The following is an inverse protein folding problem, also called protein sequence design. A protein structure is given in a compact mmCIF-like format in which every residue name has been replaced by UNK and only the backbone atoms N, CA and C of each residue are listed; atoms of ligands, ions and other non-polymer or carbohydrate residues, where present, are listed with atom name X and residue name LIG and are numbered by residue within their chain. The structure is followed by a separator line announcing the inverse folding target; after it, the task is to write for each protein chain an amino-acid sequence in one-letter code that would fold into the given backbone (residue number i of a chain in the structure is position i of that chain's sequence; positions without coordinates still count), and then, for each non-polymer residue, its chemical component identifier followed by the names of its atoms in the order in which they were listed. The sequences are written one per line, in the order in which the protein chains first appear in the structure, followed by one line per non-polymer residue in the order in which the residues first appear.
data_IF_056073364163
#
_entry.id   IF_056073364163
#
_cell.length_a   1.000
_cell.length_b   1.000
_cell.length_c   1.000
_cell.angle_alpha   90.00
_cell.angle_beta   90.00
_cell.angle_gamma   90.00
#
_symmetry.space_group_name_H-M   'P 1'
#
loop_
_entity.id
_entity.type
_entity.pdbx_description
1 polymer ?
#
# COMPACT_ATOMS: atom_id res chain seq x y z
N UNK A 1 -16.01 -8.32 -1.36
CA UNK A 1 -15.26 -9.09 -1.75
C UNK A 1 -14.53 -9.29 -0.66
N UNK A 2 -14.18 -11.10 -0.52
CA UNK A 2 -13.20 -11.14 0.57
C UNK A 2 -11.81 -11.43 -0.39
N UNK A 3 -11.05 -10.40 -0.32
CA UNK A 3 -9.54 -10.63 -1.16
C UNK A 3 -9.05 -11.99 -0.29
N UNK A 4 -8.88 -12.95 -1.16
CA UNK A 4 -8.40 -14.44 -1.24
C UNK A 4 -6.64 -13.96 -1.33
N UNK A 5 -5.88 -13.73 0.35
CA UNK A 5 -4.90 -14.14 -0.07
C UNK A 5 -3.98 -15.43 -0.26
N UNK A 6 -2.95 -15.23 -1.48
CA UNK A 6 -3.25 -17.21 -1.57
C UNK A 6 -2.22 -17.36 -0.45
N UNK A 7 -2.37 -18.77 -0.60
CA UNK A 7 -1.60 -19.54 0.66
C UNK A 7 -0.05 -19.10 0.80
N UNK A 8 0.40 -18.70 -0.39
CA UNK A 8 1.89 -18.29 -0.73
C UNK A 8 2.20 -17.05 0.01
N UNK A 9 1.35 -16.12 0.27
CA UNK A 9 1.98 -14.87 0.43
C UNK A 9 2.54 -14.77 1.76
N UNK A 10 3.68 -14.57 1.81
CA UNK A 10 4.48 -13.95 2.89
C UNK A 10 5.23 -12.61 2.73
N UNK A 11 5.26 -11.65 3.53
CA UNK A 11 5.89 -10.52 3.97
C UNK A 11 7.56 -10.63 4.17
N UNK A 12 8.37 -9.54 3.23
CA UNK A 12 9.09 -10.15 3.04
C UNK A 12 10.19 -9.47 4.47
N UNK A 13 11.21 -9.94 4.60
CA UNK A 13 12.38 -10.31 6.29
C UNK A 13 12.97 -8.70 6.28
N UNK A 14 12.95 -8.18 5.30
CA UNK A 14 13.45 -6.55 5.56
C UNK A 14 12.34 -5.69 6.02
N UNK A 15 10.85 -5.85 6.35
CA UNK A 15 10.39 -5.47 6.78
C UNK A 15 10.27 -5.43 8.78
N UNK A 16 9.95 -4.88 9.16
CA UNK A 16 9.75 -4.26 10.65
C UNK A 16 8.21 -4.61 10.73
N UNK A 17 8.22 -5.47 12.14
CA UNK A 17 6.79 -6.10 12.40
C UNK A 17 5.90 -5.57 12.54
N UNK A 18 5.84 -3.78 12.85
CA UNK A 18 5.04 -2.72 12.81
C UNK A 18 4.30 -2.56 11.00
N UNK A 19 5.77 -2.75 10.04
CA UNK A 19 5.21 -2.41 8.96
C UNK A 19 4.22 -3.67 8.11
N UNK A 20 4.59 -5.08 8.76
CA UNK A 20 4.05 -5.86 8.23
C UNK A 20 2.92 -5.85 9.26
N UNK A 21 2.26 -5.28 10.09
CA UNK A 21 0.98 -5.13 11.01
C UNK A 21 0.25 -4.48 10.40
N UNK A 22 0.93 -3.42 9.64
CA UNK A 22 0.07 -2.09 8.92
C UNK A 22 -0.23 -2.31 7.73
N UNK A 23 0.54 -3.41 7.07
CA UNK A 23 0.06 -4.32 5.93
C UNK A 23 -0.61 -4.70 5.98
N UNK A 24 -1.11 -5.82 6.92
CA UNK A 24 -1.93 -6.76 7.01
C UNK A 24 -3.27 -6.15 7.75
N UNK A 25 -3.02 -5.51 8.20
CA UNK A 25 -4.62 -4.28 8.49
C UNK A 25 -4.86 -3.50 7.56
N UNK A 26 -4.19 -2.94 5.97
CA UNK A 26 -4.52 -2.42 5.39
C UNK A 26 -5.61 -3.52 4.56
N UNK A 27 -4.69 -4.86 4.16
CA UNK A 27 -5.30 -5.98 2.98
C UNK A 27 -6.33 -6.46 4.18
N UNK A 28 -6.74 -6.83 5.20
CA UNK A 28 -7.75 -6.99 6.06
C UNK A 28 -8.73 -5.64 5.86
N UNK A 29 -8.65 -4.69 5.90
CA UNK A 29 -9.42 -3.59 5.34
C UNK A 29 -9.53 -3.07 4.29
N UNK A 30 -9.12 -3.85 3.89
CA UNK A 30 -9.43 -3.10 1.93
C UNK A 30 -9.01 -2.15 1.82
N UNK A 31 -7.88 -1.79 2.48
CA UNK A 31 -7.91 -0.17 2.39
C UNK A 31 -6.23 0.01 1.47
N UNK A 32 -6.09 0.94 0.07
CA UNK A 32 -4.97 0.93 -0.70
C UNK A 32 -3.43 1.25 0.41
N UNK A 33 -2.49 0.66 -0.35
CA UNK A 33 -1.69 1.34 0.49
C UNK A 33 -0.33 2.21 -0.22
N UNK A 34 -0.04 3.03 0.43
CA UNK A 34 0.73 4.14 -0.04
C UNK A 34 2.01 3.97 0.56
N UNK A 35 2.93 3.64 -0.21
CA UNK A 35 4.52 3.23 0.07
C UNK A 35 5.19 4.48 0.35
N UNK A 36 5.89 4.84 0.80
CA UNK A 36 6.67 5.99 1.00
C UNK A 36 8.30 5.67 1.55
N UNK A 37 9.36 6.62 1.80
CA UNK A 37 10.91 6.14 2.45
C UNK A 37 11.60 7.05 1.64
N UNK A 38 12.78 7.14 2.62
CA UNK A 38 14.28 7.69 1.82
C UNK A 38 14.48 7.44 0.06
N UNK A 39 14.90 8.72 -0.71
CA UNK A 39 15.65 7.74 -2.35
C UNK A 39 16.61 7.13 -1.82
N UNK A 40 16.94 6.49 -2.53
CA UNK A 40 17.75 4.99 -3.05
C UNK A 40 17.06 3.75 -2.95
N UNK A 41 17.85 2.65 -2.82
CA UNK A 41 17.59 1.38 -2.84
C UNK A 41 17.07 0.80 -1.23
N UNK A 42 15.77 1.31 -1.04
CA UNK A 42 15.11 1.30 0.28
C UNK A 42 14.02 0.03 0.14
N UNK A 43 13.68 -0.79 -1.46
CA UNK A 43 13.03 -1.83 -1.56
C UNK A 43 12.02 -1.60 -1.86
N UNK A 44 11.12 0.15 -2.14
CA UNK A 44 10.03 0.51 -2.20
C UNK A 44 9.22 -0.19 -3.69
N UNK A 45 10.18 -0.18 -4.81
CA UNK A 45 9.09 -0.14 -5.85
C UNK A 45 8.92 -1.74 -5.85
N UNK A 46 10.40 -2.69 -5.58
CA UNK A 46 9.91 -4.06 -5.02
C UNK A 46 8.66 -4.77 -3.95
N UNK A 47 8.97 -3.93 -2.84
CA UNK A 47 7.41 -3.92 -2.20
C UNK A 47 6.52 -3.59 -2.98
N UNK A 48 5.67 -2.58 -3.79
CA UNK A 48 4.96 -2.11 -4.69
C UNK A 48 4.88 -3.60 -5.21
N UNK A 49 5.12 -3.82 -5.97
CA UNK A 49 5.53 -4.97 -7.23
C UNK A 49 5.01 -6.27 -6.52
N UNK A 50 5.73 -6.53 -5.39
CA UNK A 50 5.29 -7.33 -4.52
C UNK A 50 3.90 -7.55 -4.58
N UNK A 51 3.32 -6.34 -3.45
CA UNK A 51 1.65 -6.23 -3.39
C UNK A 51 0.66 -6.26 -4.34
N UNK A 52 1.17 -5.84 -5.49
CA UNK A 52 0.04 -5.59 -6.38
C UNK A 52 0.27 -7.06 -7.41
N UNK A 53 1.27 -7.96 -6.94
CA UNK A 53 1.37 -9.23 -7.97
C UNK A 53 0.09 -9.98 -7.14
N UNK A 54 0.53 -9.78 -5.43
CA UNK A 54 -0.67 -10.37 -4.29
C UNK A 54 -2.26 -10.01 -4.60
N UNK A 55 -2.51 -9.05 -5.93
CA UNK A 55 -3.79 -7.95 -5.81
C UNK A 55 -4.05 -7.63 -4.66
N UNK A 56 -3.37 -7.38 -4.63
CA UNK A 56 -3.43 -5.55 -3.31
C UNK A 56 -2.74 -4.48 -3.97
N UNK A 57 -3.54 -3.29 -3.98
CA UNK A 57 -3.50 -2.08 -4.74
C UNK A 57 -2.16 -1.48 -3.65
N UNK A 58 -1.23 -0.93 -3.79
CA UNK A 58 -0.27 -0.60 -3.25
C UNK A 58 0.54 0.49 -4.22
N UNK A 59 0.64 1.80 -4.21
CA UNK A 59 1.47 2.36 -4.87
C UNK A 59 2.43 3.45 -4.33
N UNK A 60 3.20 4.07 -5.07
CA UNK A 60 4.24 4.30 -4.25
C UNK A 60 4.28 6.14 -4.52
N UNK A 61 4.93 6.90 -3.57
CA UNK A 61 4.23 8.41 -3.34
C UNK A 61 4.43 9.34 -4.84
N UNK A 62 5.10 8.90 -5.51
CA UNK A 62 5.66 9.38 -7.29
C UNK A 62 4.63 9.15 -8.13
N UNK A 63 3.50 7.95 -7.69
CA UNK A 63 2.58 7.42 -8.96
C UNK A 63 1.74 8.08 -8.27
N UNK A 64 1.48 8.70 -7.15
CA UNK A 64 0.27 9.56 -6.77
C UNK A 64 0.00 10.55 -7.46
N UNK A 65 -0.86 11.07 -7.86
CA UNK A 65 -1.38 12.92 -7.86
C UNK A 65 -1.92 13.33 -6.47
N UNK A 66 -1.84 14.00 -6.04
CA UNK A 66 -2.13 14.52 -4.72
C UNK A 66 -3.32 15.77 -4.72
N UNK A 67 -4.22 15.58 -4.68
CA UNK A 67 -5.39 16.60 -4.78
C UNK A 67 -5.91 17.35 -3.81
N UNK A 68 -5.72 18.36 -3.23
CA UNK A 68 -6.67 19.17 -2.07
C UNK A 68 -7.52 19.94 -2.85
N UNK A 69 -8.61 19.88 -2.33
CA UNK A 69 -10.00 20.67 -2.38
C UNK A 69 -10.13 21.72 -1.67
N UNK A 70 -10.08 23.15 -2.22
CA UNK A 70 -9.94 24.25 -1.33
C UNK A 70 -11.57 24.73 -1.57
N UNK A 71 -12.37 24.29 -1.71
CA UNK A 71 -13.85 24.83 -1.86
C UNK A 71 -14.60 23.40 -1.05
N UNK A 72 -15.35 23.85 -0.31
CA UNK A 72 -16.36 23.08 0.84
C UNK A 72 -17.73 22.29 -0.94
N UNK A 73 -17.74 21.30 -1.16
CA UNK A 73 -18.78 21.13 -2.34
C UNK A 73 -20.19 21.50 -1.29
N UNK A 74 -20.96 22.72 -1.83
CA UNK A 74 -22.31 23.02 -1.38
C UNK A 74 -23.03 21.89 -2.46
N UNK A 75 -23.43 21.44 -1.58
CA UNK A 75 -25.49 20.81 -2.00
C UNK A 75 -24.86 19.38 -3.09
N UNK A 76 -25.15 18.19 -2.04
CA UNK A 76 -26.25 17.27 -2.62
C UNK A 76 -26.97 16.69 -1.64
#
# INVERSE_FOLDING_TARGET
MRRRITSDFQLPDYLTEKQKDEIVHAIKTNKPILISGNQGPTGKTTLKNYLVKHGIQAFEKWECCEIELNRTREGR
#
